data_IF_226264486871
#
_entry.id   IF_226264486871
#
_cell.length_a   1.000
_cell.length_b   1.000
_cell.length_c   1.000
_cell.angle_alpha   90.00
_cell.angle_beta   90.00
_cell.angle_gamma   90.00
#
_symmetry.space_group_name_H-M   'P 1'
#
loop_
_entity.id
_entity.type
_entity.pdbx_description
1 polymer ?
#
# COMPACT_ATOMS: atom_id res chain seq x y z
N UNK A 1 20.73 18.21 -8.21
CA UNK A 1 22.38 17.24 -8.47
C UNK A 1 21.54 15.84 -8.39
N UNK A 2 21.92 14.89 -9.27
CA UNK A 2 21.45 13.53 -8.79
C UNK A 2 22.62 13.04 -7.78
N UNK A 3 21.98 12.52 -6.85
CA UNK A 3 22.91 12.20 -5.80
C UNK A 3 23.45 10.46 -6.15
N UNK A 4 24.97 10.55 -6.16
CA UNK A 4 25.63 8.81 -6.54
C UNK A 4 26.35 8.83 -5.34
N UNK A 5 26.25 7.04 -4.92
CA UNK A 5 27.44 6.63 -4.07
C UNK A 5 27.77 5.28 -4.82
N UNK A 6 28.74 4.73 -4.13
CA UNK A 6 29.60 3.13 -4.59
C UNK A 6 30.20 4.04 -5.95
N UNK A 7 31.00 4.94 -5.83
CA UNK A 7 32.11 5.13 -6.71
C UNK A 7 32.96 4.13 -7.34
N UNK A 8 32.44 4.40 -8.91
CA UNK A 8 32.98 3.51 -10.13
C UNK A 8 34.27 3.52 -10.29
N UNK A 9 34.82 4.96 -10.09
CA UNK A 9 36.47 5.46 -10.84
C UNK A 9 35.87 6.32 -12.21
N UNK A 10 37.11 6.59 -11.91
CA UNK A 10 37.42 7.58 -13.56
C UNK A 10 36.96 6.46 -15.13
N UNK A 11 37.43 5.19 -15.20
CA UNK A 11 37.29 4.69 -16.18
C UNK A 11 35.75 3.88 -16.45
N UNK A 12 34.91 4.55 -15.42
CA UNK A 12 33.51 4.18 -15.76
C UNK A 12 32.76 4.91 -16.76
N UNK A 13 31.97 4.49 -17.33
CA UNK A 13 31.15 5.46 -18.29
C UNK A 13 29.95 6.16 -17.30
N UNK A 14 29.90 5.72 -16.15
CA UNK A 14 29.07 6.33 -14.81
C UNK A 14 29.65 6.60 -13.54
N UNK A 15 29.86 7.79 -13.07
CA UNK A 15 30.61 7.87 -11.72
C UNK A 15 30.87 7.54 -10.90
N UNK A 16 29.65 6.28 -10.78
CA UNK A 16 28.74 5.14 -9.72
C UNK A 16 28.56 4.17 -10.27
N UNK A 17 28.87 3.15 -9.34
CA UNK A 17 28.26 1.58 -9.42
C UNK A 17 26.67 1.83 -9.63
N UNK A 18 25.93 1.93 -10.42
CA UNK A 18 24.56 2.11 -10.61
C UNK A 18 23.94 1.16 -10.29
N UNK A 19 24.28 0.02 -10.60
CA UNK A 19 23.55 -1.83 -9.98
C UNK A 19 23.75 -1.98 -8.57
N UNK A 20 24.73 -1.60 -8.15
CA UNK A 20 24.73 -1.63 -6.54
C UNK A 20 24.23 -0.38 -5.63
N UNK A 21 24.16 0.80 -6.36
CA UNK A 21 23.34 1.57 -5.70
C UNK A 21 21.92 1.38 -6.05
N UNK A 22 21.22 1.11 -6.88
CA UNK A 22 19.62 0.68 -7.03
C UNK A 22 20.10 -0.26 -6.19
N UNK A 23 20.35 -1.41 -6.30
CA UNK A 23 20.65 -2.64 -5.20
C UNK A 23 19.94 -1.99 -3.70
N UNK A 24 21.36 -1.47 -3.23
CA UNK A 24 21.04 -0.70 -1.76
C UNK A 24 19.54 0.08 -1.24
N UNK A 25 18.97 0.41 -2.01
CA UNK A 25 17.53 1.47 -2.22
C UNK A 25 16.12 0.16 -2.28
N UNK A 26 16.51 -0.44 -3.39
CA UNK A 26 15.72 -1.47 -3.84
C UNK A 26 15.35 -2.34 -2.77
N UNK A 27 15.90 -3.04 -1.77
CA UNK A 27 16.13 -3.90 -0.85
C UNK A 27 16.32 -3.81 0.25
N UNK A 28 15.51 -2.23 0.29
CA UNK A 28 16.48 -1.17 1.88
C UNK A 28 17.21 -2.19 2.58
N UNK A 29 18.28 -2.11 2.07
CA UNK A 29 19.61 -2.58 2.74
C UNK A 29 19.77 -1.94 3.79
N UNK A 30 19.59 -0.33 3.76
CA UNK A 30 20.16 0.17 5.26
C UNK A 30 19.01 -0.24 6.37
N UNK A 31 18.19 -1.07 6.43
CA UNK A 31 17.23 -1.62 7.40
C UNK A 31 17.97 -2.95 7.97
N UNK A 32 18.63 -3.12 6.91
CA UNK A 32 19.41 -4.07 7.59
C UNK A 32 21.03 -4.01 8.50
N UNK A 33 21.48 -3.02 8.23
CA UNK A 33 22.20 -2.29 8.98
C UNK A 33 22.32 -1.94 10.70
N UNK A 34 23.09 -1.41 11.24
CA UNK A 34 22.59 -1.04 12.62
C UNK A 34 21.84 0.38 12.36
N UNK A 35 20.94 0.50 13.23
CA UNK A 35 20.10 1.67 12.87
C UNK A 35 19.15 1.73 14.45
N UNK A 36 18.35 2.99 14.76
CA UNK A 36 17.58 3.34 15.85
C UNK A 36 16.16 2.82 15.75
N UNK A 37 15.63 1.85 16.22
CA UNK A 37 14.12 1.69 15.60
C UNK A 37 13.11 3.00 16.29
N UNK A 38 12.49 2.80 16.13
CA UNK A 38 11.07 3.78 16.87
C UNK A 38 10.04 2.80 17.74
N UNK A 39 9.18 3.70 18.23
CA UNK A 39 8.33 2.64 19.29
C UNK A 39 7.56 1.25 18.83
N UNK A 40 7.57 1.12 17.09
CA UNK A 40 6.57 0.13 16.62
C UNK A 40 8.10 -0.90 15.66
N UNK A 41 9.43 -0.86 16.34
CA UNK A 41 10.52 -1.10 15.82
C UNK A 41 10.85 -1.25 14.55
N UNK A 42 10.65 -0.23 13.79
CA UNK A 42 10.84 0.02 12.30
C UNK A 42 11.55 1.70 12.13
N UNK A 43 12.27 1.00 11.08
CA UNK A 43 13.43 1.84 10.61
C UNK A 43 12.44 3.19 10.17
N UNK A 44 12.91 4.28 10.95
CA UNK A 44 12.08 5.58 10.33
C UNK A 44 12.89 6.46 8.99
N UNK A 45 12.01 7.19 8.33
CA UNK A 45 12.78 7.78 7.36
C UNK A 45 14.15 8.39 7.15
N UNK A 46 13.98 9.12 8.55
CA UNK A 46 14.64 10.33 9.18
C UNK A 46 16.32 9.53 8.96
N UNK A 47 16.66 8.22 9.12
CA UNK A 47 17.46 7.73 9.27
C UNK A 47 18.25 7.35 7.85
N UNK A 48 17.23 7.03 6.99
CA UNK A 48 17.52 7.14 5.89
C UNK A 48 18.67 7.81 4.64
N UNK A 49 19.12 7.37 3.78
CA UNK A 49 20.34 8.43 2.62
C UNK A 49 19.22 9.16 2.26
N UNK A 50 17.97 8.69 2.10
CA UNK A 50 17.00 9.74 1.18
C UNK A 50 16.48 10.75 1.50
N UNK A 51 16.18 10.37 2.99
CA UNK A 51 16.31 11.50 3.42
C UNK A 51 17.39 12.88 4.18
N UNK A 52 18.08 12.29 4.70
CA UNK A 52 19.65 12.90 4.55
C UNK A 52 20.43 13.72 3.51
N UNK A 53 19.99 13.33 2.16
CA UNK A 53 20.57 13.70 0.80
C UNK A 53 19.33 14.51 0.32
N UNK A 54 18.26 14.31 0.90
CA UNK A 54 16.97 15.15 0.34
C UNK A 54 16.91 14.63 -1.13
N UNK A 55 16.51 13.40 -1.28
CA UNK A 55 15.95 12.85 -2.69
C UNK A 55 15.01 11.90 -2.34
N UNK A 56 14.06 11.48 -1.10
CA UNK A 56 13.14 10.81 -0.74
C UNK A 56 11.84 10.88 -1.65
N UNK A 57 11.51 12.12 -1.93
CA UNK A 57 10.62 12.12 -3.15
C UNK A 57 11.07 12.35 -4.27
N UNK A 58 12.20 11.97 -5.10
CA UNK A 58 12.72 11.42 -6.42
C UNK A 58 12.60 9.66 -6.90
N UNK A 59 12.09 9.74 -7.68
CA UNK A 59 12.52 8.27 -8.10
C UNK A 59 13.66 8.22 -8.68
N UNK A 60 14.62 8.14 -7.94
CA UNK A 60 15.94 8.17 -8.17
C UNK A 60 16.85 6.78 -8.75
N UNK A 61 16.27 5.75 -8.65
CA UNK A 61 16.43 4.46 -9.08
C UNK A 61 16.10 4.45 -10.65
N UNK A 62 14.75 5.13 -10.83
CA UNK A 62 13.97 4.99 -12.37
C UNK A 62 15.23 6.24 -13.21
N UNK A 63 15.78 7.44 -12.52
CA UNK A 63 16.47 8.47 -12.89
C UNK A 63 18.11 7.87 -13.50
N UNK A 64 18.80 7.09 -12.43
CA UNK A 64 19.26 6.26 -12.80
C UNK A 64 19.39 5.42 -14.13
N UNK A 65 18.65 4.73 -14.02
CA UNK A 65 18.16 3.83 -15.59
C UNK A 65 18.12 4.49 -16.39
N UNK A 66 17.24 5.68 -16.49
CA UNK A 66 17.38 6.58 -17.62
C UNK A 66 18.48 7.28 -18.33
N UNK A 67 19.62 7.34 -16.92
CA UNK A 67 20.93 7.94 -17.64
C UNK A 67 21.91 6.80 -17.93
N UNK A 68 21.35 5.18 -17.68
CA UNK A 68 22.23 4.41 -18.00
C UNK A 68 22.08 3.84 -19.49
N UNK A 69 20.38 3.92 -19.90
CA UNK A 69 19.63 4.30 -21.09
C UNK A 69 20.20 5.16 -22.26
N UNK A 70 20.46 6.33 -21.87
CA UNK A 70 21.20 7.37 -22.99
C UNK A 70 22.47 7.07 -23.25
N UNK A 71 23.53 7.04 -22.33
CA UNK A 71 24.78 6.10 -22.46
C UNK A 71 25.01 4.56 -23.36
N UNK A 72 23.66 4.40 -23.07
CA UNK A 72 23.48 2.79 -24.01
C UNK A 72 23.22 3.28 -25.30
N UNK A 73 22.42 4.39 -25.50
CA UNK A 73 22.21 4.63 -26.93
C UNK A 73 22.87 5.23 -27.54
N UNK A 74 24.17 5.99 -26.66
CA UNK A 74 25.65 6.83 -27.50
C UNK A 74 26.16 5.82 -27.85
N UNK A 75 26.27 4.65 -27.72
CA UNK A 75 27.29 3.51 -28.06
C UNK A 75 26.69 2.39 -28.68
N UNK A 76 24.95 2.60 -28.58
CA UNK A 76 24.56 1.34 -29.47
C UNK A 76 23.75 2.15 -30.27
N UNK A 77 23.47 2.84 -31.13
CA UNK A 77 22.21 4.01 -31.71
C UNK A 77 21.21 2.79 -32.42
N UNK A 78 21.72 1.68 -32.92
CA UNK A 78 20.30 1.03 -33.64
C UNK A 78 20.01 -0.18 -32.32
N UNK A 79 19.92 0.33 -31.08
CA UNK A 79 19.26 -0.41 -29.86
C UNK A 79 17.80 0.09 -30.14
N UNK A 80 16.90 -0.92 -30.34
CA UNK A 80 15.30 -0.82 -30.06
C UNK A 80 15.14 -1.23 -28.30
N UNK A 81 14.78 -0.33 -27.97
CA UNK A 81 14.20 -0.18 -26.68
C UNK A 81 12.36 0.28 -26.50
N UNK A 82 11.52 -0.45 -25.51
CA UNK A 82 10.82 -0.32 -25.38
C UNK A 82 9.92 0.85 -24.47
N UNK A 83 9.46 2.10 -25.06
CA UNK A 83 9.18 3.10 -24.77
C UNK A 83 8.08 3.16 -23.64
N UNK A 84 8.11 3.42 -22.24
CA UNK A 84 7.54 3.46 -21.40
C UNK A 84 6.03 4.59 -21.69
N UNK A 85 4.85 3.67 -21.77
CA UNK A 85 3.60 4.51 -21.61
C UNK A 85 3.16 4.73 -20.52
N UNK A 86 2.22 5.60 -20.04
CA UNK A 86 1.65 6.07 -19.14
C UNK A 86 0.39 4.90 -19.02
N UNK A 87 0.62 4.42 -17.36
CA UNK A 87 -0.47 3.59 -17.06
C UNK A 87 -0.75 4.09 -15.54
N UNK A 88 -2.71 3.98 -15.84
CA UNK A 88 -2.92 4.26 -14.06
C UNK A 88 -3.70 2.76 -13.40
N UNK A 89 -3.42 1.99 -12.89
CA UNK A 89 -3.90 0.98 -11.68
C UNK A 89 -4.09 1.51 -10.92
N UNK A 90 -5.58 1.69 -10.15
CA UNK A 90 -6.36 1.75 -8.74
C UNK A 90 -5.73 0.49 -8.12
N UNK A 91 -5.12 0.86 -6.39
CA UNK A 91 -4.75 -0.38 -5.96
C UNK A 91 -5.57 -0.36 -4.52
N UNK A 92 -6.76 -1.10 -4.16
CA UNK A 92 -7.78 -0.81 -2.82
C UNK A 92 -7.53 -2.03 -1.92
N UNK A 93 -6.86 -1.26 -0.77
CA UNK A 93 -6.44 -2.43 0.44
C UNK A 93 -7.94 -2.43 1.44
N UNK A 94 -8.88 -3.63 1.60
CA UNK A 94 -9.74 -3.71 2.47
C UNK A 94 -9.36 -4.79 3.85
N UNK A 95 -8.83 -3.68 4.47
CA UNK A 95 -8.18 -4.30 5.84
C UNK A 95 -9.97 -4.31 6.58
N UNK A 96 -10.87 -4.01 6.72
CA UNK A 96 -12.14 -3.96 6.97
C UNK A 96 -13.26 -4.17 6.38
N UNK A 97 -13.95 -4.91 5.76
CA UNK A 97 -15.13 -4.91 4.63
C UNK A 97 -16.01 -4.56 5.37
N UNK A 98 -16.22 -4.31 6.58
CA UNK A 98 -17.55 -3.89 7.40
C UNK A 98 -17.27 -3.36 8.62
N UNK A 99 -17.91 -2.35 9.04
CA UNK A 99 -18.00 -1.56 10.39
C UNK A 99 -18.31 -2.34 11.36
N UNK A 100 -19.76 -2.73 11.04
CA UNK A 100 -20.67 -3.22 12.11
C UNK A 100 -20.89 -4.54 12.05
N UNK A 101 -21.31 -5.13 10.37
CA UNK A 101 -22.16 -6.28 10.21
C UNK A 101 -21.06 -7.60 10.35
N UNK A 102 -21.34 -8.17 10.07
CA UNK A 102 -20.89 -10.01 9.96
C UNK A 102 -19.50 -10.08 10.88
N UNK A 103 -19.93 -9.30 11.84
CA UNK A 103 -18.61 -9.17 13.01
C UNK A 103 -19.32 -10.63 13.85
N UNK A 104 -18.49 -11.24 14.49
CA UNK A 104 -18.96 -12.36 15.70
C UNK A 104 -19.85 -11.89 16.76
N UNK A 105 -21.20 -12.60 17.10
CA UNK A 105 -21.71 -12.13 18.39
C UNK A 105 -21.44 -11.80 19.44
N UNK A 106 -20.73 -12.31 20.14
CA UNK A 106 -19.41 -12.24 21.36
C UNK A 106 -18.85 -10.59 21.01
N UNK A 107 -18.40 -10.18 19.80
CA UNK A 107 -17.94 -9.10 19.61
C UNK A 107 -19.05 -7.76 19.60
N UNK A 108 -20.03 -7.95 18.61
CA UNK A 108 -20.71 -7.35 18.39
C UNK A 108 -21.51 -6.65 20.02
N UNK A 109 -22.20 -7.83 20.91
CA UNK A 109 -22.38 -7.63 21.61
C UNK A 109 -21.78 -6.81 23.50
N UNK A 110 -20.19 -6.88 23.32
CA UNK A 110 -19.25 -6.60 24.07
C UNK A 110 -18.86 -5.34 23.45
N UNK A 111 -19.68 -4.47 21.81
CA UNK A 111 -19.15 -3.82 21.53
C UNK A 111 -20.25 -2.40 21.92
N UNK A 112 -21.54 -3.16 21.95
CA UNK A 112 -22.35 -2.49 22.87
C UNK A 112 -22.42 -2.11 24.27
N UNK A 113 -22.22 -3.04 25.29
CA UNK A 113 -21.49 -2.65 26.37
C UNK A 113 -20.49 -1.76 26.43
N UNK A 114 -19.76 -1.85 25.57
CA UNK A 114 -18.42 -0.74 25.62
C UNK A 114 -19.19 0.63 25.43
N UNK A 115 -20.09 0.81 23.87
CA UNK A 115 -20.65 1.87 23.46
C UNK A 115 -21.32 2.22 24.87
N UNK A 116 -22.12 1.84 25.39
CA UNK A 116 -23.41 2.36 26.29
C UNK A 116 -22.49 2.81 27.69
N UNK A 117 -21.17 2.09 28.36
CA UNK A 117 -20.92 2.78 29.29
C UNK A 117 -19.60 3.95 29.33
N UNK A 118 -19.42 3.88 28.26
CA UNK A 118 -18.46 4.87 27.44
C UNK A 118 -19.28 6.37 26.74
N UNK A 119 -20.65 5.77 27.18
CA UNK A 119 -21.72 7.59 26.93
C UNK A 119 -21.68 7.46 25.47
N UNK A 120 -21.18 6.86 24.83
CA UNK A 120 -20.93 7.00 22.97
C UNK A 120 -22.37 6.98 22.20
N UNK A 121 -23.44 7.43 23.00
CA UNK A 121 -24.43 7.36 22.53
C UNK A 121 -25.06 7.03 20.81
N UNK A 122 -24.03 7.77 20.10
CA UNK A 122 -24.41 8.29 18.37
C UNK A 122 -23.65 7.16 18.16
N UNK A 123 -22.57 6.07 18.64
CA UNK A 123 -22.22 5.24 18.26
C UNK A 123 -22.97 4.10 18.30
N UNK A 124 -23.81 3.76 19.46
CA UNK A 124 -24.13 2.77 19.68
C UNK A 124 -25.80 2.97 18.90
N UNK A 125 -26.03 3.75 18.73
CA UNK A 125 -27.32 4.13 18.13
C UNK A 125 -27.35 3.69 16.39
N UNK A 126 -26.04 4.13 15.46
CA UNK A 126 -25.36 3.92 14.45
C UNK A 126 -25.29 2.02 14.65
N UNK A 127 -24.86 1.79 15.09
CA UNK A 127 -24.17 0.25 15.52
C UNK A 127 -25.79 0.00 15.06
N UNK A 128 -26.71 0.12 16.21
CA UNK A 128 -28.06 -0.62 16.34
C UNK A 128 -29.01 -0.79 14.81
N UNK A 129 -28.99 0.65 14.06
CA UNK A 129 -29.47 0.62 13.02
C UNK A 129 -28.42 -0.04 11.78
N UNK A 130 -27.60 -0.12 12.01
CA UNK A 130 -26.73 -0.72 10.56
C UNK A 130 -27.24 -2.79 10.81
N UNK A 131 -27.27 -2.71 12.37
CA UNK A 131 -27.62 -4.32 12.59
C UNK A 131 -29.00 -4.70 12.20
N UNK A 132 -29.89 -3.58 12.49
CA UNK A 132 -31.54 -3.83 11.97
C UNK A 132 -31.46 -3.76 10.71
N UNK A 133 -30.91 -3.41 9.56
CA UNK A 133 -30.37 -2.56 7.96
C UNK A 133 -31.50 -1.53 7.76
N UNK A 134 -31.77 -1.02 9.50
CA UNK A 134 -32.36 0.43 9.03
C UNK A 134 -31.17 1.37 8.40
N UNK A 135 -30.42 1.25 8.28
CA UNK A 135 -29.05 2.25 7.38
C UNK A 135 -27.82 1.21 7.13
N UNK A 136 -27.36 1.68 5.80
CA UNK A 136 -26.28 0.79 5.28
C UNK A 136 -24.94 0.91 6.31
N UNK A 137 -24.38 0.17 5.97
CA UNK A 137 -23.04 -0.25 6.97
C UNK A 137 -21.84 0.96 5.88
N UNK A 138 -21.42 1.62 6.83
CA UNK A 138 -20.30 2.98 7.00
C UNK A 138 -19.49 2.69 5.85
N UNK A 139 -18.88 1.44 6.04
CA UNK A 139 -17.66 0.55 4.86
C UNK A 139 -18.23 -0.02 4.26
N UNK A 140 -19.66 -0.07 3.51
CA UNK A 140 -20.44 -1.21 2.29
C UNK A 140 -20.09 0.60 1.14
N UNK A 141 -18.95 0.91 0.58
CA UNK A 141 -18.86 1.83 -0.42
C UNK A 141 -18.41 0.99 -1.97
N UNK A 142 -18.49 -0.42 -1.68
CA UNK A 142 -17.95 -1.12 -3.25
C UNK A 142 -18.95 -0.69 -4.16
N UNK A 143 -20.02 -0.61 -4.35
CA UNK A 143 -20.83 -0.75 -5.20
C UNK A 143 -20.67 0.77 -5.90
N UNK A 144 -20.09 1.23 -5.24
CA UNK A 144 -19.79 3.20 -5.27
C UNK A 144 -18.39 2.78 -6.21
N UNK A 145 -17.16 1.83 -5.87
CA UNK A 145 -15.89 1.73 -6.39
C UNK A 145 -16.11 1.40 -7.74
N UNK A 146 -17.31 -0.25 -7.59
CA UNK A 146 -16.86 -0.43 -8.93
C UNK A 146 -17.68 0.29 -9.80
N UNK A 147 -18.75 1.06 -9.72
CA UNK A 147 -19.45 1.79 -10.78
C UNK A 147 -18.37 3.00 -11.10
N UNK A 148 -17.62 3.86 -10.46
CA UNK A 148 -16.56 4.11 -10.74
C UNK A 148 -15.32 3.52 -11.19
N UNK A 149 -15.11 2.41 -11.69
CA UNK A 149 -14.13 1.33 -12.20
C UNK A 149 -14.37 1.35 -14.00
N UNK A 150 -15.94 0.94 -13.70
CA UNK A 150 -16.98 1.31 -14.83
C UNK A 150 -16.63 2.44 -16.21
N UNK A 151 -17.19 3.72 -15.03
CA UNK A 151 -17.61 4.90 -15.58
C UNK A 151 -15.85 5.36 -16.10
N UNK A 152 -15.36 4.99 -15.83
CA UNK A 152 -13.71 5.82 -15.89
C UNK A 152 -12.98 4.72 -16.49
N UNK A 153 -13.20 3.75 -16.43
CA UNK A 153 -12.69 2.42 -17.50
C UNK A 153 -11.18 2.15 -16.73
N UNK A 154 -10.90 2.00 -15.24
CA UNK A 154 -9.65 2.00 -14.54
C UNK A 154 -9.82 0.89 -14.32
N UNK A 155 -8.29 0.46 -14.24
CA UNK A 155 -7.83 -1.08 -13.92
C UNK A 155 -7.88 -1.49 -12.28
N UNK A 156 -8.23 -1.64 -11.56
CA UNK A 156 -9.01 -1.91 -10.37
C UNK A 156 -8.14 -3.18 -10.00
N UNK A 157 -7.10 -3.10 -8.75
CA UNK A 157 -6.61 -4.00 -8.04
C UNK A 157 -7.41 -4.28 -6.87
N UNK A 158 -7.82 -4.97 -6.15
CA UNK A 158 -8.46 -5.37 -4.63
C UNK A 158 -7.79 -6.48 -3.94
N UNK A 159 -7.14 -5.64 -2.73
CA UNK A 159 -6.08 -6.45 -1.63
C UNK A 159 -7.28 -7.23 -0.54
N UNK A 160 -7.65 -8.11 -0.14
CA UNK A 160 -8.17 -8.31 0.92
C UNK A 160 -7.32 -8.68 2.27
N UNK A 161 -7.63 -8.61 3.42
CA UNK A 161 -6.99 -9.00 4.75
C UNK A 161 -7.66 -10.07 5.20
N UNK A 162 -7.07 -11.21 5.05
CA UNK A 162 -7.34 -12.91 4.90
C UNK A 162 -6.69 -13.50 6.03
N UNK A 163 -5.92 -12.53 6.67
CA UNK A 163 -4.67 -13.04 8.17
C UNK A 163 -5.81 -13.73 9.02
N UNK A 164 -5.24 -14.44 10.22
CA UNK A 164 -5.91 -14.64 11.21
C UNK A 164 -5.93 -13.13 12.60
N UNK A 165 -6.99 -13.18 13.28
CA UNK A 165 -6.85 -12.18 14.17
C UNK A 165 -5.34 -12.16 15.13
N UNK A 166 -5.17 -10.70 14.74
CA UNK A 166 -4.08 -10.19 16.12
C UNK A 166 -4.37 -9.03 16.56
N UNK A 167 -3.71 -8.27 17.76
CA UNK A 167 -3.97 -7.32 18.03
C UNK A 167 -4.32 -5.86 17.42
N UNK A 168 -3.83 -5.72 16.31
CA UNK A 168 -3.80 -4.98 15.69
C UNK A 168 -5.00 -5.14 13.94
N UNK A 169 -5.01 -6.39 13.71
CA UNK A 169 -5.50 -6.74 12.60
C UNK A 169 -7.28 -7.68 12.74
N UNK A 170 -7.88 -6.99 12.48
CA UNK A 170 -9.27 -7.41 12.68
C UNK A 170 -10.07 -7.35 12.30
N UNK A 171 -10.21 -8.62 10.58
CA UNK A 171 -11.24 -8.15 9.45
C UNK A 171 -12.24 -9.26 9.77
N UNK A 172 -13.02 -9.59 9.14
CA UNK A 172 -14.82 -10.75 9.04
C UNK A 172 -13.23 -12.03 8.76
N UNK A 173 -13.88 -13.20 9.57
CA UNK A 173 -13.34 -14.39 8.87
C UNK A 173 -13.55 -14.71 7.62
N UNK A 174 -12.33 -15.18 6.85
CA UNK A 174 -12.46 -15.71 5.18
C UNK A 174 -13.50 -16.74 5.25
N UNK A 175 -13.78 -17.54 6.27
CA UNK A 175 -15.14 -18.47 6.50
C UNK A 175 -16.48 -18.16 6.13
N UNK A 176 -16.59 -16.66 6.38
CA UNK A 176 -17.79 -16.63 6.12
C UNK A 176 -18.66 -16.48 4.54
N UNK A 177 -19.65 -16.98 4.18
CA UNK A 177 -20.35 -16.65 3.43
C UNK A 177 -20.31 -15.11 2.44
N UNK A 178 -20.64 -14.41 2.98
CA UNK A 178 -21.33 -12.69 2.74
C UNK A 178 -19.63 -12.22 2.65
N UNK A 179 -18.86 -12.52 3.14
CA UNK A 179 -17.57 -11.82 2.84
C UNK A 179 -17.01 -12.68 2.00
N UNK A 180 -16.86 -14.22 1.34
CA UNK A 180 -16.97 -14.86 0.25
C UNK A 180 -17.73 -14.36 -0.82
N UNK A 181 -18.69 -13.65 -0.90
CA UNK A 181 -19.43 -13.17 -1.61
C UNK A 181 -19.39 -12.15 -2.37
N UNK A 182 -18.61 -10.89 -1.54
CA UNK A 182 -18.21 -9.75 -1.82
C UNK A 182 -17.03 -10.22 -2.41
N UNK A 183 -15.82 -11.04 -2.12
CA UNK A 183 -14.67 -11.28 -2.82
C UNK A 183 -15.14 -11.35 -4.35
N UNK A 184 -16.19 -12.32 -4.35
CA UNK A 184 -16.51 -12.82 -5.72
C UNK A 184 -16.87 -11.38 -6.64
N UNK A 185 -17.90 -11.16 -6.46
CA UNK A 185 -18.22 -9.43 -6.25
C UNK A 185 -17.61 -8.69 -7.04
N UNK A 186 -16.23 -8.58 -6.79
CA UNK A 186 -15.02 -7.66 -6.92
C UNK A 186 -14.30 -8.19 -8.41
N UNK A 187 -13.81 -9.64 -8.29
CA UNK A 187 -13.96 -10.33 -9.41
C UNK A 187 -13.98 -10.61 -10.57
N UNK A 188 -15.56 -10.73 -10.81
CA UNK A 188 -16.50 -10.79 -11.70
C UNK A 188 -17.10 -9.24 -12.49
#
# INVERSE_FOLDING_TARGET
DTPCFFNAGSKSILPFDIFAASFYLISRYEEYLPHVRDIHERFTAEQSLAFKYRFLEKPIVDIWAYKLLEKLKEKFPDYNYKTRIYEYLSTIDIDNAYAYKHKSLVRTFGAFIKDFFSLKLRIFWDRFAVISNIKNDPYTTFDTILKLKEQYRIDTTFFFLVADYTTFDTNVSPAKNKFKLLIKSMVD
#
